data_IF_185883986924
#
_entry.id   IF_185883986924
#
_cell.length_a   1.000
_cell.length_b   1.000
_cell.length_c   1.000
_cell.angle_alpha   90.00
_cell.angle_beta   90.00
_cell.angle_gamma   90.00
#
_symmetry.space_group_name_H-M   'P 1'
#
loop_
_entity.id
_entity.type
_entity.pdbx_description
1 polymer ?
#
# COMPACT_ATOMS: atom_id res chain seq x y z
N UNK A 1 -26.40 -6.44 37.74
CA UNK A 1 -27.03 -6.33 36.29
C UNK A 1 -25.62 -6.45 35.75
N UNK A 2 -25.00 -7.05 35.02
CA UNK A 2 -23.76 -7.75 34.42
C UNK A 2 -23.36 -6.84 33.44
N UNK A 3 -22.90 -6.02 32.94
CA UNK A 3 -22.61 -5.46 32.18
C UNK A 3 -22.07 -6.61 30.85
N UNK A 4 -22.75 -7.03 29.90
CA UNK A 4 -22.83 -7.81 28.91
C UNK A 4 -21.17 -7.52 28.28
N UNK A 5 -20.22 -8.52 28.47
CA UNK A 5 -19.05 -9.03 28.00
C UNK A 5 -18.98 -8.47 26.60
N UNK A 6 -18.12 -7.06 25.87
CA UNK A 6 -18.17 -7.37 24.40
C UNK A 6 -16.51 -7.92 23.95
N UNK A 7 -17.04 -8.44 22.87
CA UNK A 7 -15.53 -9.32 22.33
C UNK A 7 -14.78 -8.08 22.25
N UNK A 8 -13.15 -8.35 23.17
CA UNK A 8 -11.85 -7.62 22.63
C UNK A 8 -11.37 -8.49 21.63
N UNK A 9 -10.80 -7.13 20.40
CA UNK A 9 -9.98 -8.12 19.74
C UNK A 9 -8.60 -7.55 19.46
N UNK A 10 -7.98 -8.32 18.59
CA UNK A 10 -6.41 -7.98 18.56
C UNK A 10 -6.12 -8.15 16.84
N UNK A 11 -5.41 -7.88 17.10
CA UNK A 11 -4.78 -7.80 15.54
C UNK A 11 -3.25 -7.96 15.40
N UNK A 12 -3.24 -8.32 14.43
CA UNK A 12 -1.40 -8.79 14.36
C UNK A 12 -1.04 -9.22 12.36
N UNK A 13 0.21 -8.51 11.92
CA UNK A 13 -0.11 -9.18 10.64
C UNK A 13 1.10 -10.15 10.83
N UNK A 14 0.95 -11.23 10.17
CA UNK A 14 1.53 -12.40 10.27
C UNK A 14 2.59 -12.77 8.91
N UNK A 15 2.22 -12.15 7.86
CA UNK A 15 3.15 -12.35 6.65
C UNK A 15 2.75 -11.15 6.04
N UNK A 16 3.36 -11.13 4.61
CA UNK A 16 2.87 -10.07 3.73
C UNK A 16 4.07 -9.79 2.35
N UNK A 17 3.42 -9.96 1.24
CA UNK A 17 4.06 -10.07 0.03
C UNK A 17 3.10 -10.23 -1.25
N UNK A 18 3.68 -10.42 -2.58
CA UNK A 18 3.10 -10.58 -3.98
C UNK A 18 2.24 -11.73 -3.44
N UNK A 19 0.53 -11.09 -4.05
CA UNK A 19 -0.46 -11.85 -4.42
C UNK A 19 -0.24 -12.81 -5.92
N UNK A 20 -0.05 -13.85 -5.69
CA UNK A 20 0.14 -14.80 -6.68
C UNK A 20 -1.49 -15.29 -7.66
N UNK A 21 -1.27 -14.64 -9.08
CA UNK A 21 -2.28 -15.14 -10.25
C UNK A 21 -3.04 -14.03 -9.90
N UNK A 22 -2.71 -13.02 -9.47
CA UNK A 22 -3.76 -11.63 -9.25
C UNK A 22 -3.98 -10.90 -11.21
N UNK A 23 -5.02 -10.62 -11.22
CA UNK A 23 -5.19 -9.78 -12.44
C UNK A 23 -4.28 -8.61 -12.66
N UNK A 24 -4.73 -7.83 -11.97
CA UNK A 24 -3.62 -6.45 -11.45
C UNK A 24 -2.82 -6.50 -10.11
N UNK A 25 -1.38 -6.04 -9.95
CA UNK A 25 -0.31 -5.95 -9.04
C UNK A 25 -1.09 -5.82 -8.02
N UNK A 26 -0.93 -6.39 -6.81
CA UNK A 26 -1.79 -6.99 -5.47
C UNK A 26 -0.77 -7.50 -4.81
N UNK A 27 -0.41 -6.76 -3.93
CA UNK A 27 0.20 -7.04 -2.26
C UNK A 27 -0.80 -8.02 -1.30
N UNK A 28 -0.53 -9.19 -0.87
CA UNK A 28 -1.60 -9.41 0.32
C UNK A 28 -0.86 -9.25 1.32
N UNK A 29 -1.41 -9.08 2.69
CA UNK A 29 -0.85 -9.47 4.14
C UNK A 29 -1.68 -10.13 4.77
N UNK A 30 -1.25 -11.30 5.25
CA UNK A 30 -2.13 -12.19 6.42
C UNK A 30 -2.73 -11.36 8.02
N UNK A 31 -3.50 -11.55 7.45
CA UNK A 31 -4.14 -10.32 8.90
C UNK A 31 -4.81 -11.69 10.52
N UNK A 32 -4.20 -11.90 10.99
CA UNK A 32 -4.66 -12.51 12.03
C UNK A 32 -5.30 -11.65 13.13
N UNK A 33 -6.66 -12.02 13.17
CA UNK A 33 -7.79 -11.35 14.19
C UNK A 33 -8.32 -12.48 15.26
N UNK A 34 -8.24 -11.63 16.59
CA UNK A 34 -8.36 -12.76 17.90
C UNK A 34 -9.48 -12.10 18.47
N UNK A 35 -10.09 -13.11 19.23
CA UNK A 35 -11.24 -12.10 19.81
C UNK A 35 -11.32 -13.35 21.21
N UNK A 36 -11.69 -12.30 22.40
CA UNK A 36 -12.09 -12.83 24.30
C UNK A 36 -13.06 -13.89 23.93
N UNK A 37 -14.58 -13.82 23.04
CA UNK A 37 -15.24 -14.07 22.64
C UNK A 37 -15.41 -14.86 21.73
N UNK A 38 -16.83 -15.73 20.94
CA UNK A 38 -17.37 -15.74 19.75
C UNK A 38 -17.69 -15.32 18.83
N UNK A 39 -17.40 -14.31 17.83
CA UNK A 39 -17.69 -13.09 17.24
C UNK A 39 -18.78 -13.71 15.73
N UNK A 40 -19.46 -12.72 15.20
CA UNK A 40 -20.43 -13.54 14.33
C UNK A 40 -19.47 -12.77 12.93
N UNK A 41 -19.14 -11.37 13.10
CA UNK A 41 -18.72 -11.27 12.04
C UNK A 41 -18.11 -9.83 12.39
N UNK A 42 -17.08 -9.83 11.58
CA UNK A 42 -16.56 -8.30 11.48
C UNK A 42 -16.56 -7.65 10.02
N UNK A 43 -17.30 -6.15 10.30
CA UNK A 43 -16.70 -5.20 8.88
C UNK A 43 -15.81 -4.48 9.12
N UNK A 44 -14.67 -4.75 8.93
CA UNK A 44 -13.13 -3.90 9.15
C UNK A 44 -13.26 -3.09 8.31
N UNK A 45 -12.36 -1.70 8.97
CA UNK A 45 -11.50 -0.96 7.53
C UNK A 45 -9.83 -1.01 7.86
N UNK A 46 -9.06 -1.37 6.87
CA UNK A 46 -7.83 -1.46 7.47
C UNK A 46 -7.01 -0.60 6.57
N UNK A 47 -6.69 0.53 7.21
CA UNK A 47 -6.15 1.42 7.00
C UNK A 47 -4.37 1.44 6.71
N UNK A 48 -3.96 1.67 5.75
CA UNK A 48 -2.54 1.41 5.63
C UNK A 48 -1.67 2.33 5.44
N UNK A 49 -0.38 2.50 5.98
CA UNK A 49 0.34 4.24 6.08
C UNK A 49 1.39 3.14 6.05
N UNK A 50 2.67 3.98 5.30
CA UNK A 50 3.80 3.82 5.18
C UNK A 50 4.40 4.67 6.17
N UNK A 51 5.28 4.16 6.93
CA UNK A 51 5.76 5.05 7.92
C UNK A 51 7.56 5.24 8.17
N UNK A 52 7.46 6.59 6.94
CA UNK A 52 8.24 6.55 6.20
C UNK A 52 9.61 7.39 7.47
N UNK A 53 8.88 7.41 8.56
CA UNK A 53 10.13 8.20 9.28
C UNK A 53 10.67 7.03 10.08
N UNK A 54 10.36 5.75 10.02
CA UNK A 54 10.63 4.41 11.08
C UNK A 54 12.06 3.80 10.35
N UNK A 55 12.53 4.44 9.16
CA UNK A 55 13.78 3.57 8.60
C UNK A 55 14.34 5.13 8.28
N UNK A 56 16.19 4.07 8.29
CA UNK A 56 17.16 5.25 7.41
C UNK A 56 17.12 5.38 5.76
N UNK A 57 17.77 6.30 4.85
CA UNK A 57 17.82 6.41 3.79
C UNK A 57 19.19 6.66 3.12
N UNK A 58 19.48 6.06 2.47
CA UNK A 58 20.87 6.51 1.21
C UNK A 58 20.69 8.10 0.94
N UNK A 59 21.92 8.32 0.66
CA UNK A 59 22.02 9.88 -0.30
C UNK A 59 21.30 9.46 -1.31
N UNK A 60 21.39 8.11 -2.02
CA UNK A 60 20.55 7.70 -3.69
C UNK A 60 19.33 8.19 -3.53
N UNK A 61 18.66 7.50 -2.36
CA UNK A 61 17.22 7.30 -1.81
C UNK A 61 16.85 8.46 -1.83
N UNK A 62 17.80 9.53 -0.94
CA UNK A 62 17.30 10.52 -0.65
C UNK A 62 16.72 11.62 -2.23
N UNK A 63 17.65 11.49 -3.32
CA UNK A 63 17.62 12.20 -4.11
C UNK A 63 16.39 11.29 -5.61
N UNK A 64 15.89 10.18 -4.74
CA UNK A 64 15.53 9.21 -5.57
C UNK A 64 13.69 9.64 -5.21
N UNK A 65 13.60 10.82 -4.06
CA UNK A 65 12.36 10.91 -2.61
C UNK A 65 12.64 12.50 -2.72
N UNK A 66 12.92 13.35 -3.50
CA UNK A 66 13.02 14.73 -3.61
C UNK A 66 11.64 15.06 -3.65
N UNK A 67 10.89 14.59 -4.52
CA UNK A 67 9.55 14.81 -5.11
C UNK A 67 8.63 14.83 -3.67
N UNK A 68 8.90 13.74 -3.09
CA UNK A 68 8.11 13.43 -2.22
C UNK A 68 8.17 14.10 -0.39
N UNK A 69 9.66 14.80 -0.42
CA UNK A 69 10.17 14.92 1.22
C UNK A 69 10.80 16.30 0.65
N UNK A 70 11.12 16.94 -0.72
CA UNK A 70 11.93 17.68 -1.21
C UNK A 70 13.66 17.56 -0.77
N UNK A 71 14.61 18.95 -1.14
CA UNK A 71 16.16 18.23 -1.01
C UNK A 71 16.53 17.87 0.64
N UNK A 72 18.06 17.72 0.77
CA UNK A 72 18.31 17.10 1.77
C UNK A 72 18.15 18.25 3.16
N UNK A 73 18.31 19.49 2.91
CA UNK A 73 17.83 20.36 3.93
C UNK A 73 16.35 20.42 4.49
N UNK A 74 15.13 19.74 3.67
CA UNK A 74 13.62 19.80 4.28
C UNK A 74 13.37 18.68 4.53
N UNK A 75 13.74 17.49 4.54
CA UNK A 75 13.82 16.10 5.21
C UNK A 75 13.24 16.50 6.52
N UNK A 76 13.69 16.99 7.53
CA UNK A 76 13.25 17.08 8.91
C UNK A 76 12.29 17.64 8.92
N UNK A 77 11.62 18.92 8.44
CA UNK A 77 10.05 19.14 8.39
C UNK A 77 9.17 18.39 7.41
N UNK A 78 9.48 17.58 6.42
CA UNK A 78 8.85 17.04 5.47
C UNK A 78 8.32 15.34 5.55
N UNK A 79 9.58 15.01 6.34
CA UNK A 79 9.57 13.28 6.26
C UNK A 79 8.58 12.81 7.48
N UNK A 80 7.48 12.56 6.78
CA UNK A 80 6.22 11.82 7.26
C UNK A 80 5.83 10.51 7.08
N UNK A 81 4.89 10.27 7.75
CA UNK A 81 4.03 9.02 7.56
C UNK A 81 3.17 9.04 6.53
N UNK A 82 3.14 8.37 4.94
CA UNK A 82 2.35 8.71 4.13
C UNK A 82 1.18 7.53 4.17
N UNK A 83 -0.31 7.85 3.78
CA UNK A 83 -1.26 7.73 3.64
C UNK A 83 -1.06 6.35 2.49
N UNK A 84 -1.60 4.81 2.50
CA UNK A 84 -1.16 4.64 1.19
C UNK A 84 -2.91 4.71 0.64
N UNK A 85 -3.62 3.23 1.26
CA UNK A 85 -4.95 3.10 0.84
C UNK A 85 -6.13 2.28 2.48
N UNK A 86 -7.19 2.36 1.80
CA UNK A 86 -8.09 1.65 2.65
C UNK A 86 -8.39 0.48 2.25
N UNK A 87 -8.14 -0.24 2.91
CA UNK A 87 -8.96 -1.80 2.39
C UNK A 87 -10.36 -2.31 3.47
N UNK A 88 -11.71 -2.68 2.80
CA UNK A 88 -12.28 -2.83 3.92
C UNK A 88 -12.36 -4.30 3.57
N UNK A 89 -12.31 -5.39 4.74
CA UNK A 89 -12.69 -6.45 4.83
C UNK A 89 -13.45 -7.33 5.63
N UNK A 90 -14.17 -8.11 4.86
CA UNK A 90 -15.01 -9.04 5.96
C UNK A 90 -14.61 -10.09 6.59
N UNK A 91 -14.74 -10.01 7.45
CA UNK A 91 -14.17 -11.31 9.00
C UNK A 91 -15.38 -11.93 8.88
N UNK A 92 -15.47 -13.61 8.93
CA UNK A 92 -16.47 -14.52 8.40
C UNK A 92 -16.60 -14.95 10.44
N UNK A 93 -17.44 -15.73 10.81
CA UNK A 93 -17.36 -16.03 11.87
C UNK A 93 -16.13 -16.31 12.71
N UNK A 94 -15.67 -16.39 14.00
CA UNK A 94 -14.53 -17.27 14.33
C UNK A 94 -15.04 -17.39 15.98
N UNK A 95 -14.37 -17.79 16.85
CA UNK A 95 -14.17 -18.37 18.29
C UNK A 95 -13.04 -17.64 18.52
N UNK A 96 -12.24 -18.04 18.46
CA UNK A 96 -10.71 -17.58 19.46
C UNK A 96 -9.79 -16.94 18.48
N UNK A 97 -9.73 -17.25 16.84
CA UNK A 97 -9.06 -16.35 16.14
C UNK A 97 -9.32 -17.25 14.52
N UNK A 98 -8.94 -15.97 14.26
CA UNK A 98 -9.22 -16.49 12.26
C UNK A 98 -7.90 -15.73 11.62
N UNK A 99 -8.16 -16.30 10.53
CA UNK A 99 -6.56 -15.40 9.82
C UNK A 99 -7.37 -14.97 8.24
N UNK A 100 -7.33 -13.95 7.80
CA UNK A 100 -8.40 -13.10 7.38
C UNK A 100 -7.14 -12.49 5.73
N UNK A 101 -6.90 -12.88 4.54
CA UNK A 101 -6.22 -11.60 3.89
C UNK A 101 -6.97 -10.42 3.61
N UNK A 102 -5.68 -9.19 3.71
CA UNK A 102 -5.72 -8.06 3.21
C UNK A 102 -4.82 -7.84 1.72
N UNK A 103 -6.37 -7.93 0.26
CA UNK A 103 -5.89 -7.42 -0.31
C UNK A 103 -5.06 -5.94 -0.88
N UNK A 104 -4.26 -5.65 -1.00
CA UNK A 104 -3.60 -4.49 -1.20
C UNK A 104 -3.60 -3.85 -3.19
N UNK A 105 -4.31 -3.66 -3.33
CA UNK A 105 -4.28 -3.17 -5.09
C UNK A 105 -2.64 -1.98 -5.32
N UNK A 106 -2.23 -2.54 -6.37
CA UNK A 106 -0.69 -1.20 -6.36
C UNK A 106 -1.12 -1.01 -7.91
N UNK A 107 -0.58 0.15 -8.45
CA UNK A 107 -0.16 0.62 -9.34
C UNK A 107 0.77 0.74 -9.78
N UNK A 108 1.19 1.39 -11.16
CA UNK A 108 2.65 1.67 -11.80
C UNK A 108 2.26 3.23 -11.84
N UNK A 109 1.31 3.74 -11.69
CA UNK A 109 1.36 5.23 -11.69
C UNK A 109 2.62 6.19 -10.90
N UNK A 110 3.37 6.58 -11.34
CA UNK A 110 4.27 7.59 -10.41
C UNK A 110 3.41 8.63 -10.20
N UNK A 111 2.35 8.83 -10.19
CA UNK A 111 1.43 10.38 -9.77
C UNK A 111 1.16 9.51 -8.41
N UNK A 112 0.72 8.35 -8.04
CA UNK A 112 0.41 7.52 -6.45
C UNK A 112 1.48 7.96 -6.07
N UNK A 113 1.42 8.63 -4.58
CA UNK A 113 2.46 8.58 -3.75
C UNK A 113 2.98 7.66 -3.10
N UNK A 114 2.22 6.13 -2.62
CA UNK A 114 2.89 5.05 -2.09
C UNK A 114 3.82 4.46 -3.72
N UNK A 115 3.14 4.46 -4.57
CA UNK A 115 4.43 3.92 -6.13
C UNK A 115 5.35 4.79 -6.08
N UNK A 116 5.49 6.06 -5.71
CA UNK A 116 6.48 6.99 -6.26
C UNK A 116 7.77 6.85 -4.84
N UNK A 117 7.04 7.01 -3.74
CA UNK A 117 7.58 6.12 -2.51
C UNK A 117 8.58 4.48 -3.32
N UNK A 118 8.00 3.72 -3.04
CA UNK A 118 8.45 2.33 -3.54
C UNK A 118 9.87 2.64 -4.90
N UNK A 119 9.03 3.06 -5.76
CA UNK A 119 9.88 3.44 -6.94
C UNK A 119 11.70 4.44 -6.39
N UNK A 120 11.37 5.04 -5.87
CA UNK A 120 12.64 6.03 -4.66
C UNK A 120 13.43 5.14 -4.23
N UNK A 121 13.37 3.81 -3.56
CA UNK A 121 14.00 3.19 -2.81
C UNK A 121 14.97 2.08 -3.54
N UNK A 122 15.92 2.21 -2.51
CA UNK A 122 17.32 0.90 -3.83
C UNK A 122 16.73 -0.47 -2.97
N UNK A 123 16.55 -0.54 -1.89
CA UNK A 123 16.51 -1.81 -1.19
C UNK A 123 16.08 -1.86 0.08
N UNK A 124 15.91 -2.47 1.47
CA UNK A 124 16.35 -3.09 2.58
C UNK A 124 14.29 -3.21 2.76
N UNK A 125 14.02 -2.94 3.89
CA UNK A 125 12.46 -3.07 4.32
C UNK A 125 11.40 -1.59 4.36
N UNK A 126 10.77 -1.62 3.59
CA UNK A 126 8.82 -0.57 4.11
C UNK A 126 8.52 -0.56 5.74
N UNK A 127 8.67 -0.19 6.67
CA UNK A 127 8.00 0.06 7.81
C UNK A 127 6.30 0.28 7.32
N UNK A 128 5.57 -0.67 7.57
CA UNK A 128 4.12 -0.08 7.59
C UNK A 128 3.43 -0.61 8.97
N UNK A 129 2.38 0.63 9.03
CA UNK A 129 1.46 0.54 9.75
C UNK A 129 -0.12 0.48 9.54
N UNK A 130 -0.34 -0.63 10.22
CA UNK A 130 -1.82 -0.71 9.44
C UNK A 130 -3.17 -0.89 10.87
N UNK A 131 -4.00 0.37 10.56
CA UNK A 131 -5.28 1.15 11.58
C UNK A 131 -6.14 0.42 11.46
N UNK A 132 -6.86 -0.02 12.51
CA UNK A 132 -8.06 -1.26 12.20
C UNK A 132 -9.42 0.10 12.96
N UNK A 133 -10.45 -0.15 11.88
CA UNK A 133 -11.66 0.59 12.06
C UNK A 133 -12.57 -0.33 12.01
N UNK A 134 -13.54 -0.15 12.57
CA UNK A 134 -15.23 -0.90 11.96
C UNK A 134 -16.09 -1.44 13.11
N UNK A 135 -16.48 -2.56 12.96
CA UNK A 135 -17.71 -3.11 13.44
C UNK A 135 -17.17 -4.68 13.81
N UNK A 136 -17.85 -4.73 15.17
CA UNK A 136 -18.22 -6.07 15.27
C UNK A 136 -19.70 -6.89 15.94
N UNK A 137 -19.91 -7.75 15.43
CA UNK A 137 -21.29 -8.43 15.56
C UNK A 137 -21.19 -9.73 16.18
N UNK A 138 -21.42 -10.11 17.00
CA UNK A 138 -21.80 -10.84 18.37
C UNK A 138 -22.93 -11.06 18.99
N UNK A 139 -23.20 -12.22 19.11
CA UNK A 139 -24.10 -12.60 20.47
C UNK A 139 -24.28 -12.45 21.59
N UNK A 140 -25.16 -11.99 22.72
CA UNK A 140 -25.16 -11.69 24.13
C UNK A 140 -25.33 -13.25 24.59
N UNK A 141 -25.64 -13.34 25.61
CA UNK A 141 -25.95 -14.16 26.41
C UNK A 141 -27.05 -15.25 26.33
N UNK A 142 -27.83 -14.03 26.27
CA UNK A 142 -29.46 -14.67 25.59
C UNK A 142 -29.39 -14.77 24.00
N UNK A 143 -28.65 -14.83 23.30
CA UNK A 143 -28.31 -15.32 21.59
C UNK A 143 -28.40 -14.15 20.90
N UNK A 144 -28.95 -12.81 21.09
CA UNK A 144 -29.46 -12.19 20.57
C UNK A 144 -28.10 -10.94 19.56
N UNK A 145 -28.41 -10.78 19.36
CA UNK A 145 -27.38 -10.14 18.10
C UNK A 145 -26.98 -8.85 18.64
N UNK A 146 -25.52 -8.49 19.17
CA UNK A 146 -25.69 -7.00 19.21
C UNK A 146 -23.82 -6.27 18.23
N UNK A 147 -23.82 -5.07 18.08
CA UNK A 147 -22.70 -4.43 17.82
C UNK A 147 -22.16 -3.85 18.59
N UNK A 148 -20.74 -3.55 18.16
CA UNK A 148 -20.20 -2.89 18.98
C UNK A 148 -19.10 -2.07 17.63
N UNK A 149 -18.66 -0.52 17.84
CA UNK A 149 -17.29 -0.31 17.34
C UNK A 149 -16.22 -1.30 17.68
N UNK A 150 -15.07 -1.54 16.39
CA UNK A 150 -14.01 -1.78 17.10
C UNK A 150 -13.12 -0.28 17.95
N UNK A 151 -12.27 -0.66 18.67
CA UNK A 151 -11.62 0.54 19.53
C UNK A 151 -10.69 1.09 18.54
N UNK A 152 -10.31 2.49 18.20
CA UNK A 152 -9.68 3.43 17.69
C UNK A 152 -7.71 3.25 17.67
N UNK A 153 -7.78 2.22 18.84
CA UNK A 153 -6.57 2.52 19.25
C UNK A 153 -6.10 0.81 18.66
N UNK A 154 -6.32 0.73 17.76
CA UNK A 154 -5.87 -0.71 17.18
C UNK A 154 -4.96 -0.72 16.11
N UNK A 155 -4.40 -1.33 16.14
CA UNK A 155 -2.76 -0.87 15.42
C UNK A 155 -2.11 -2.50 14.92
N UNK A 156 -1.48 -2.46 14.01
CA UNK A 156 -0.23 -3.22 13.95
C UNK A 156 0.54 -2.81 13.19
N UNK A 157 2.45 -3.38 13.51
CA UNK A 157 2.94 -2.92 12.50
C UNK A 157 4.12 -3.91 11.75
N UNK A 158 4.22 -4.25 10.46
CA UNK A 158 4.64 -5.10 9.24
C UNK A 158 6.25 -4.26 8.81
N UNK A 159 7.06 -5.28 8.41
CA UNK A 159 8.13 -4.51 7.74
C UNK A 159 8.02 -5.33 5.94
N UNK A 160 7.57 -4.71 5.19
CA UNK A 160 7.28 -5.08 3.53
C UNK A 160 9.00 -4.98 2.93
N UNK A 161 9.74 -6.07 2.65
CA UNK A 161 10.84 -6.09 1.37
C UNK A 161 10.73 -5.07 0.54
N UNK A 162 11.58 -4.34 0.16
CA UNK A 162 11.13 -3.43 -1.06
C UNK A 162 11.26 -4.48 -2.39
N UNK A 163 12.03 -5.46 -2.08
CA UNK A 163 11.66 -6.71 -3.35
C UNK A 163 10.79 -7.08 -3.80
N UNK A 164 9.77 -7.34 -2.57
CA UNK A 164 8.04 -7.91 -2.81
C UNK A 164 7.45 -6.98 -3.55
N UNK A 165 7.74 -5.69 -3.51
CA UNK A 165 7.07 -4.74 -4.42
C UNK A 165 7.35 -4.71 -5.98
N UNK A 166 9.02 -4.71 -6.01
CA UNK A 166 9.63 -4.99 -7.26
C UNK A 166 9.27 -6.46 -7.77
N UNK A 167 9.35 -7.68 -7.18
CA UNK A 167 8.62 -8.47 -7.99
C UNK A 167 7.10 -8.62 -8.55
N UNK A 168 6.21 -8.07 -7.65
CA UNK A 168 4.69 -8.08 -8.31
C UNK A 168 4.73 -6.90 -9.17
N UNK A 169 5.85 -5.79 -9.69
CA UNK A 169 5.54 -4.51 -10.73
C UNK A 169 6.42 -5.51 -11.82
N UNK A 170 8.02 -6.00 -11.96
CA UNK A 170 8.08 -7.02 -12.79
C UNK A 170 7.39 -8.13 -13.47
N UNK A 171 7.04 -8.68 -12.61
CA UNK A 171 5.79 -9.95 -13.25
C UNK A 171 4.18 -9.36 -13.51
N UNK A 172 3.84 -8.00 -13.71
CA UNK A 172 2.76 -7.56 -14.13
C UNK A 172 3.06 -6.52 -15.38
N UNK A 173 4.30 -6.00 -15.39
CA UNK A 173 4.72 -5.43 -16.41
C UNK A 173 6.41 -5.50 -16.49
N UNK A 174 7.07 -6.97 -17.19
CA UNK A 174 7.92 -7.26 -17.39
C UNK A 174 9.11 -6.11 -18.50
N UNK A 175 9.99 -5.59 -17.97
CA UNK A 175 11.08 -4.45 -18.71
C UNK A 175 10.16 -3.65 -19.17
N UNK A 176 9.13 -3.04 -18.75
CA UNK A 176 8.67 -2.03 -19.18
C UNK A 176 8.08 -0.94 -17.56
N UNK A 177 7.51 0.22 -18.15
CA UNK A 177 7.53 1.36 -17.06
C UNK A 177 6.31 2.27 -18.01
N UNK A 178 5.45 2.91 -17.08
CA UNK A 178 4.69 3.22 -17.32
C UNK A 178 4.19 5.11 -17.49
N UNK A 179 4.11 5.84 -18.47
CA UNK A 179 4.15 7.19 -17.88
C UNK A 179 2.72 7.79 -18.92
N UNK A 180 2.09 8.62 -17.81
CA UNK A 180 1.13 8.87 -18.02
C UNK A 180 1.27 10.51 -18.51
N UNK A 181 1.21 10.96 -19.65
CA UNK A 181 1.21 12.39 -20.08
C UNK A 181 -0.33 12.91 -20.29
N UNK A 182 -0.37 14.51 -20.13
CA UNK A 182 -1.57 15.16 -20.63
C UNK A 182 -1.53 15.51 -22.38
N UNK A 183 -3.01 15.21 -22.46
CA UNK A 183 -3.07 14.97 -24.05
C UNK A 183 -2.06 16.36 -24.84
N UNK A 184 -2.11 17.51 -24.52
CA UNK A 184 -1.37 18.08 -25.43
C UNK A 184 0.47 18.01 -25.40
N UNK A 185 0.47 17.66 -24.54
CA UNK A 185 2.16 17.09 -24.48
C UNK A 185 2.44 15.85 -24.54
N UNK A 186 1.67 14.45 -24.88
CA UNK A 186 1.66 13.55 -25.56
C UNK A 186 1.27 13.57 -27.36
N UNK A 187 0.35 14.56 -27.83
CA UNK A 187 0.11 15.54 -29.00
C UNK A 187 1.47 15.49 -29.32
N UNK A 188 2.23 16.75 -28.89
CA UNK A 188 3.69 17.61 -29.45
C UNK A 188 4.13 16.44 -29.62
N UNK A 189 4.58 15.59 -28.55
CA UNK A 189 5.29 14.29 -28.43
C UNK A 189 5.55 13.23 -29.87
N UNK A 190 3.78 12.50 -30.22
CA UNK A 190 3.93 12.53 -31.43
C UNK A 190 4.12 13.06 -32.31
N UNK A 191 3.71 14.31 -32.64
CA UNK A 191 4.17 15.51 -34.10
C UNK A 191 5.98 15.15 -33.94
N UNK A 192 6.50 14.77 -32.78
CA UNK A 192 8.04 15.22 -32.68
C UNK A 192 8.25 13.88 -33.15
N UNK A 193 7.97 12.61 -33.10
CA UNK A 193 8.31 11.71 -33.38
C UNK A 193 7.76 11.17 -34.78
N UNK A 194 7.01 11.42 -35.47
CA UNK A 194 6.38 11.39 -36.59
C UNK A 194 6.98 12.47 -37.81
N UNK A 195 7.47 13.65 -37.42
CA UNK A 195 8.63 14.17 -38.18
C UNK A 195 9.72 14.11 -38.21
N UNK A 196 10.25 13.50 -37.42
CA UNK A 196 11.66 12.54 -37.39
C UNK A 196 12.00 11.24 -37.79
N UNK A 197 10.49 10.51 -37.62
CA UNK A 197 10.92 9.29 -38.64
C UNK A 197 11.00 8.08 -37.54
N UNK A 198 11.00 8.58 -36.30
CA UNK A 198 11.51 7.67 -35.36
C UNK A 198 10.33 6.57 -35.46
N UNK A 199 10.75 5.48 -35.11
CA UNK A 199 9.78 4.01 -34.86
C UNK A 199 9.36 3.35 -33.92
N UNK A 200 10.01 4.08 -33.06
CA UNK A 200 9.59 3.31 -31.39
C UNK A 200 9.38 5.06 -30.36
N UNK A 201 9.10 4.51 -29.14
CA UNK A 201 8.87 5.40 -28.41
C UNK A 201 10.01 5.78 -27.21
N UNK A 202 10.86 4.94 -27.17
CA UNK A 202 11.87 4.73 -26.93
C UNK A 202 13.06 5.26 -27.57
N UNK A 203 13.18 5.47 -28.83
CA UNK A 203 13.77 5.95 -29.73
C UNK A 203 13.91 7.77 -29.35
N UNK A 204 12.42 8.10 -29.73
CA UNK A 204 11.52 9.62 -29.32
C UNK A 204 12.21 10.08 -28.01
N UNK A 205 12.24 9.69 -26.93
CA UNK A 205 13.13 9.85 -25.91
C UNK A 205 14.30 9.94 -25.89
N UNK A 206 15.18 9.07 -26.27
CA UNK A 206 16.27 9.37 -26.06
C UNK A 206 16.61 9.99 -27.16
N UNK A 207 16.27 10.45 -28.55
CA UNK A 207 16.23 11.59 -29.10
C UNK A 207 16.26 12.77 -28.37
N UNK A 208 15.47 12.66 -27.24
CA UNK A 208 15.06 14.40 -27.08
C UNK A 208 16.03 14.18 -25.45
N UNK A 209 16.49 13.53 -25.30
CA UNK A 209 17.30 13.60 -24.08
C UNK A 209 18.96 13.73 -24.81
N UNK A 210 19.58 12.88 -25.54
CA UNK A 210 20.04 13.40 -26.01
C UNK A 210 20.79 15.23 -26.97
N UNK A 211 19.86 15.87 -26.78
CA UNK A 211 19.55 17.15 -27.23
C UNK A 211 20.25 18.17 -25.63
N UNK A 212 20.29 17.69 -24.42
CA UNK A 212 20.29 18.68 -23.50
C UNK A 212 21.65 18.10 -23.06
N UNK A 213 22.46 17.07 -23.27
CA UNK A 213 23.52 16.79 -23.22
C UNK A 213 24.50 16.83 -24.17
#
# INVERSE_FOLDING_TARGET
>A
MALDAAPQLAFSIEDGGVLEYAAVPTLRFALRVESTMPVRSVALNVQLRIAATRRPYTEEEREGLVELFGGSGDWGRNLRSLHWTNVPVQVGPFSDSTLVEVPVTCTYDLEVTATRYFHGLADGEVPLEFLFGGTVFFADGDGRLQVRPISWNQEADFRLPVTAWREMMERHFPGHSWLRLERDAFDRLYAYRARNTLLTWEQTIDALLDRDG
#
